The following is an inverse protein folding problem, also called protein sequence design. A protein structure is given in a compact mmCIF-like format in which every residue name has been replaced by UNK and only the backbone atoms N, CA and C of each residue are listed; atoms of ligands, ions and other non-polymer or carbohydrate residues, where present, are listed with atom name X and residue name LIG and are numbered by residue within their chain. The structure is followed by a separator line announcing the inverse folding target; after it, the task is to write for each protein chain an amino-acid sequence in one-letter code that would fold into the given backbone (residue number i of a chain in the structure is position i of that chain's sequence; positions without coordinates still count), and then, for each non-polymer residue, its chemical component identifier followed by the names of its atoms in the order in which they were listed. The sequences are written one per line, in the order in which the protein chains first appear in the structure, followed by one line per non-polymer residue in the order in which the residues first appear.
data_IF_626876884882
#
_entry.id   IF_626876884882
#
_cell.length_a   1.000
_cell.length_b   1.000
_cell.length_c   1.000
_cell.angle_alpha   90.00
_cell.angle_beta   90.00
_cell.angle_gamma   90.00
#
_symmetry.space_group_name_H-M   'P 1'
#
loop_
_entity.id
_entity.type
_entity.pdbx_description
1 polymer ?
#
# COMPACT_ATOMS: atom_id res chain seq x y z
N UNK A 1 -3.01 -14.63 9.15
CA UNK A 1 -2.13 -13.85 7.91
C UNK A 1 -0.93 -13.19 8.34
N UNK A 2 0.29 -13.87 7.55
CA UNK A 2 1.37 -12.97 8.02
C UNK A 2 1.31 -11.42 7.60
N UNK A 3 2.20 -11.11 7.86
CA UNK A 3 2.09 -9.26 7.63
C UNK A 3 3.65 -8.42 7.67
N UNK A 4 3.75 -7.56 7.05
CA UNK A 4 5.48 -7.25 7.33
C UNK A 4 5.02 -5.34 6.78
N UNK A 5 5.70 -4.35 7.42
CA UNK A 5 6.21 -2.86 6.76
C UNK A 5 7.30 -2.85 6.03
N UNK A 6 7.32 -1.67 5.03
CA UNK A 6 8.29 -1.65 4.75
C UNK A 6 8.08 0.07 4.79
N UNK A 7 9.75 0.04 4.96
CA UNK A 7 9.91 2.22 5.29
C UNK A 7 11.20 2.11 4.14
N UNK A 8 10.63 3.73 3.82
CA UNK A 8 11.61 4.24 2.84
C UNK A 8 11.78 5.34 3.22
N UNK A 9 13.13 5.62 4.46
CA UNK A 9 13.25 6.50 5.09
C UNK A 9 13.52 7.89 4.55
N UNK A 10 14.16 7.84 2.78
CA UNK A 10 14.49 8.39 2.15
C UNK A 10 13.68 9.31 1.28
N UNK A 11 12.75 8.95 1.54
CA UNK A 11 10.92 9.73 1.37
C UNK A 11 10.40 10.43 2.39
N UNK A 12 10.99 10.15 3.23
CA UNK A 12 10.19 11.34 4.36
C UNK A 12 9.82 12.63 4.48
N UNK A 13 11.21 13.31 4.07
CA UNK A 13 10.90 14.61 3.74
C UNK A 13 10.61 15.25 2.14
N UNK A 14 10.19 14.44 1.58
CA UNK A 14 9.98 14.91 0.04
C UNK A 14 8.93 13.54 -0.11
N UNK A 15 7.53 15.14 0.12
CA UNK A 15 6.13 14.53 -0.11
C UNK A 15 5.90 14.07 -1.72
N UNK A 16 6.74 14.67 -2.61
CA UNK A 16 6.21 14.29 -4.20
C UNK A 16 6.98 13.01 -4.50
N UNK A 17 8.14 12.47 -3.79
CA UNK A 17 8.74 11.39 -4.24
C UNK A 17 7.72 10.39 -3.09
N UNK A 18 7.28 10.64 -1.96
CA UNK A 18 6.47 10.16 -1.45
C UNK A 18 5.07 9.40 -2.14
N UNK A 19 4.29 10.29 -2.80
CA UNK A 19 3.27 10.21 -3.25
C UNK A 19 3.09 9.57 -4.78
N UNK A 20 4.16 9.92 -5.52
CA UNK A 20 4.12 9.07 -6.84
C UNK A 20 5.30 7.78 -6.37
N UNK A 21 5.92 7.35 -5.24
CA UNK A 21 6.01 5.88 -5.16
C UNK A 21 4.61 5.19 -4.15
N UNK A 22 3.48 5.57 -3.86
CA UNK A 22 2.88 5.68 -3.11
C UNK A 22 1.30 5.39 -4.61
N UNK A 23 1.32 6.33 -5.52
CA UNK A 23 0.52 6.07 -6.55
C UNK A 23 0.76 4.78 -7.87
N UNK A 24 2.40 4.84 -7.55
CA UNK A 24 3.08 3.54 -8.53
C UNK A 24 2.25 2.35 -7.60
N UNK A 25 2.57 2.00 -6.64
CA UNK A 25 2.62 0.60 -5.47
C UNK A 25 0.81 0.34 -6.46
N UNK A 26 0.04 1.63 -5.97
CA UNK A 26 -1.49 1.38 -6.15
C UNK A 26 -1.87 0.43 -7.17
N UNK A 27 -1.14 0.95 -8.65
CA UNK A 27 -0.95 0.95 -9.98
C UNK A 27 -0.74 -0.54 -10.13
N UNK A 28 0.49 -0.80 -9.82
CA UNK A 28 1.10 -1.89 -9.60
C UNK A 28 0.15 -3.19 -9.00
N UNK A 29 -0.44 -2.89 -7.81
CA UNK A 29 -1.29 -3.71 -7.02
C UNK A 29 -2.57 -3.76 -8.10
N UNK A 30 -2.98 -2.82 -8.32
CA UNK A 30 -4.48 -3.02 -9.06
C UNK A 30 -4.48 -3.86 -10.33
N UNK A 31 -3.02 -4.09 -10.93
CA UNK A 31 -2.73 -4.91 -12.04
C UNK A 31 -2.60 -6.35 -11.88
N UNK A 32 -1.34 -6.35 -11.19
CA UNK A 32 -1.03 -7.39 -10.66
C UNK A 32 -1.55 -8.15 -9.34
N UNK A 33 -2.28 -7.31 -8.81
CA UNK A 33 -1.99 -7.79 -7.22
C UNK A 33 -3.31 -9.36 -7.26
N UNK A 34 -4.15 -9.67 -8.34
CA UNK A 34 -4.59 -10.81 -7.95
C UNK A 34 -3.96 -11.78 -8.34
N UNK A 35 -3.34 -11.70 -9.24
CA UNK A 35 -1.92 -12.99 -9.49
C UNK A 35 -0.93 -13.74 -8.33
N UNK A 36 -0.56 -12.72 -7.63
CA UNK A 36 0.12 -12.23 -6.67
C UNK A 36 -0.49 -12.55 -5.26
N UNK A 37 -1.56 -12.78 -5.15
CA UNK A 37 -3.04 -12.82 -4.14
C UNK A 37 -2.61 -12.34 -2.65
N UNK A 38 -2.09 -10.98 -2.68
CA UNK A 38 -1.74 -10.35 -1.61
C UNK A 38 -2.28 -9.05 -1.28
N UNK A 39 -2.03 -8.57 0.30
CA UNK A 39 -2.95 -7.27 0.21
C UNK A 39 -2.03 -6.24 0.71
N UNK A 40 -2.78 -5.59 -0.08
CA UNK A 40 -1.72 -3.63 0.05
C UNK A 40 -2.52 -2.81 0.88
N UNK A 41 -1.57 -1.93 2.00
CA UNK A 41 -1.77 -0.78 2.55
C UNK A 41 -0.78 0.20 2.84
N UNK A 42 -1.22 1.33 2.49
CA UNK A 42 -0.28 2.74 2.28
C UNK A 42 -1.03 3.50 3.51
N UNK A 43 0.20 3.94 4.28
CA UNK A 43 0.00 5.11 5.69
C UNK A 43 0.05 6.31 5.10
N UNK A 44 -0.30 7.30 5.83
CA UNK A 44 0.28 8.52 5.72
C UNK A 44 1.18 8.61 6.53
N UNK A 45 1.96 8.07 7.16
CA UNK A 45 3.43 7.84 7.50
C UNK A 45 4.77 7.73 6.12
N UNK A 46 4.21 7.00 5.04
CA UNK A 46 4.56 6.40 4.30
C UNK A 46 4.84 5.29 3.89
N UNK A 47 4.81 4.25 5.90
CA UNK A 47 5.17 2.87 5.97
C UNK A 47 4.24 2.32 4.51
N UNK A 48 5.11 1.09 4.05
CA UNK A 48 4.13 0.23 3.14
C UNK A 48 3.62 -0.83 4.19
N UNK A 49 2.21 -1.40 4.08
CA UNK A 49 1.78 -2.54 4.66
C UNK A 49 2.09 -4.15 3.29
N UNK A 50 2.53 -4.63 3.41
CA UNK A 50 1.72 -6.13 2.51
C UNK A 50 1.53 -7.02 3.63
N UNK A 51 0.80 -7.81 3.19
CA UNK A 51 -0.25 -8.79 3.60
C UNK A 51 -0.23 -10.22 2.87
N UNK A 52 -0.29 -11.61 3.56
CA UNK A 52 -0.63 -13.06 2.83
C UNK A 52 -2.05 -13.24 3.05
N UNK A 53 -3.32 -12.05 3.09
CA UNK A 53 -4.38 -12.28 3.38
C UNK A 53 -5.27 -12.08 2.06
N UNK A 54 -4.91 -12.47 0.79
CA UNK A 54 -5.20 -12.38 -0.17
C UNK A 54 -5.73 -11.16 -0.90
N UNK A 55 -5.86 -11.29 -1.86
CA UNK A 55 -6.41 -10.15 -2.96
C UNK A 55 -7.28 -8.64 -2.31
N UNK A 56 -6.72 -8.06 -1.23
CA UNK A 56 -7.40 -6.89 -0.62
C UNK A 56 -6.84 -6.13 -0.64
N UNK A 57 -6.96 -4.64 -0.08
CA UNK A 57 -6.53 -3.31 0.05
C UNK A 57 -7.32 -3.04 1.05
N UNK A 58 -6.59 -2.02 1.62
CA UNK A 58 -7.03 -1.53 3.21
C UNK A 58 -6.55 -0.39 3.67
N UNK A 59 -6.85 0.37 4.32
CA UNK A 59 -6.67 1.88 4.95
C UNK A 59 -6.84 1.85 6.07
N UNK A 60 -7.31 3.06 7.08
CA UNK A 60 -7.76 3.49 8.23
C UNK A 60 -8.54 2.60 8.75
N UNK A 61 -8.31 2.12 9.94
CA UNK A 61 -9.33 1.06 10.67
C UNK A 61 -9.59 -0.47 9.74
N UNK A 62 -8.32 -0.59 8.91
CA UNK A 62 -8.03 -1.98 8.17
C UNK A 62 -9.48 -2.16 7.03
N UNK A 63 -10.07 -0.99 6.67
CA UNK A 63 -10.82 -0.72 5.51
C UNK A 63 -10.60 -0.84 4.58
N UNK A 64 -11.03 -1.46 3.66
CA UNK A 64 -10.98 -1.05 2.17
C UNK A 64 -11.48 0.25 1.50
N UNK A 65 -12.61 0.70 1.85
CA UNK A 65 -13.40 2.16 1.66
C UNK A 65 -12.01 3.47 1.92
N UNK A 66 -11.45 3.44 3.22
CA UNK A 66 -10.29 4.17 3.53
C UNK A 66 -9.21 3.84 2.80
N UNK A 67 -8.53 2.87 2.19
CA UNK A 67 -7.48 3.02 1.42
C UNK A 67 -7.57 3.56 0.41
N UNK A 68 -5.88 4.24 0.13
CA UNK A 68 -5.54 5.76 -0.58
C UNK A 68 -5.21 4.53 -1.83
N UNK A 69 -5.23 3.34 -2.34
CA UNK A 69 -5.51 2.90 -3.86
C UNK A 69 -7.31 2.18 -3.95
N UNK A 70 -7.44 3.48 -4.11
CA UNK A 70 -9.08 3.52 -4.15
C UNK A 70 -9.53 3.28 -6.10
N UNK A 71 -9.00 3.36 -6.70
CA UNK A 71 -9.06 3.73 -8.15
C UNK A 71 -8.01 3.25 -8.94
#
# INVERSE_FOLDING_TARGET
ASAMDIWVPEYEDNLWRLSTMQDGLCQFWQYQGQSYNFGLGLYATGAIHLDTDGYRKWGFNHASSSSSCRY
#
